data_IF_367024272335
#
_entry.id   IF_367024272335
#
_cell.length_a   1.000
_cell.length_b   1.000
_cell.length_c   1.000
_cell.angle_alpha   90.00
_cell.angle_beta   90.00
_cell.angle_gamma   90.00
#
_symmetry.space_group_name_H-M   'P 1'
#
loop_
_entity.id
_entity.type
_entity.pdbx_description
1 polymer ?
#
# COMPACT_ATOMS: atom_id res chain seq x y z
N UNK A 1 2.32 49.22 -32.44
CA UNK A 1 1.71 49.81 -31.10
C UNK A 1 0.26 49.56 -30.82
N UNK A 2 -0.10 48.90 -29.30
CA UNK A 2 -1.63 48.95 -29.64
C UNK A 2 -2.63 49.57 -29.07
N UNK A 3 -3.57 49.51 -29.46
CA UNK A 3 -4.86 50.64 -29.33
C UNK A 3 -5.09 51.22 -28.08
N UNK A 4 -5.18 52.28 -27.73
CA UNK A 4 -5.63 52.91 -26.70
C UNK A 4 -7.09 51.87 -25.99
N UNK A 5 -7.68 51.33 -26.78
CA UNK A 5 -9.38 50.46 -26.62
C UNK A 5 -8.76 49.35 -26.26
N UNK A 6 -7.72 48.56 -26.44
CA UNK A 6 -7.40 47.40 -25.61
C UNK A 6 -6.53 47.49 -24.56
N UNK A 7 -5.88 48.60 -24.69
CA UNK A 7 -5.91 49.21 -22.57
C UNK A 7 -6.76 49.22 -21.77
N UNK A 8 -7.67 50.01 -22.45
CA UNK A 8 -8.72 50.35 -21.51
C UNK A 8 -9.98 49.15 -21.48
N UNK A 9 -9.43 48.05 -22.33
CA UNK A 9 -10.33 47.05 -22.48
C UNK A 9 -9.62 45.80 -21.01
N UNK A 10 -8.50 45.57 -20.93
CA UNK A 10 -7.59 45.60 -20.21
C UNK A 10 -7.50 45.73 -18.91
N UNK A 11 -8.00 47.24 -18.75
CA UNK A 11 -8.15 48.17 -17.45
C UNK A 11 -10.04 47.33 -16.60
N UNK A 12 -10.51 47.19 -17.64
CA UNK A 12 -11.98 46.64 -17.57
C UNK A 12 -11.70 45.17 -16.93
N UNK A 13 -11.16 44.69 -17.49
CA UNK A 13 -10.93 42.73 -17.18
C UNK A 13 -10.54 43.00 -15.49
N UNK A 14 -9.33 44.08 -15.44
CA UNK A 14 -8.80 43.45 -14.16
C UNK A 14 -9.70 44.31 -13.21
N UNK A 15 -10.55 45.56 -13.55
CA UNK A 15 -11.63 45.43 -12.32
C UNK A 15 -12.40 44.55 -11.78
N UNK A 16 -13.01 43.80 -13.10
CA UNK A 16 -13.25 42.53 -13.07
C UNK A 16 -13.02 41.20 -12.39
N UNK A 17 -11.78 41.92 -11.96
CA UNK A 17 -10.99 40.45 -10.90
C UNK A 17 -9.85 39.76 -11.69
N UNK A 18 -9.94 39.76 -12.99
CA UNK A 18 -9.37 39.28 -14.27
C UNK A 18 -7.55 39.25 -13.74
N UNK A 19 -7.04 37.98 -13.90
CA UNK A 19 -5.24 37.68 -13.66
C UNK A 19 -4.89 38.72 -14.56
N UNK A 20 -3.50 38.76 -14.71
CA UNK A 20 -2.66 39.45 -15.83
C UNK A 20 -2.10 38.07 -16.86
N UNK A 21 -2.55 36.78 -16.49
CA UNK A 21 -2.45 35.64 -17.61
C UNK A 21 -3.52 36.11 -18.36
N UNK A 22 -4.78 35.73 -17.45
CA UNK A 22 -6.30 35.72 -17.80
C UNK A 22 -6.20 37.02 -18.70
N UNK A 23 -6.24 37.89 -18.71
CA UNK A 23 -6.85 39.61 -19.27
C UNK A 23 -5.18 39.30 -20.73
N UNK A 24 -4.14 38.72 -20.55
CA UNK A 24 -3.24 38.79 -22.03
C UNK A 24 -3.33 37.43 -22.74
N UNK A 25 -4.24 36.36 -22.52
CA UNK A 25 -4.69 35.43 -23.22
C UNK A 25 -6.03 36.03 -23.89
N UNK A 26 -6.54 36.89 -23.19
CA UNK A 26 -8.03 37.17 -23.64
C UNK A 26 -8.26 38.17 -24.69
N UNK A 27 -6.90 39.35 -24.78
CA UNK A 27 -6.58 40.22 -25.76
C UNK A 27 -5.93 40.02 -26.81
N UNK A 28 -4.87 38.67 -26.51
CA UNK A 28 -3.68 38.65 -27.48
C UNK A 28 -2.52 39.30 -27.35
N UNK A 29 -2.40 40.00 -26.13
CA UNK A 29 -1.13 40.88 -25.60
C UNK A 29 0.16 40.18 -24.64
N UNK A 30 0.84 39.81 -24.68
CA UNK A 30 1.95 39.80 -23.78
C UNK A 30 1.56 39.97 -22.15
N UNK A 31 2.15 39.21 -21.99
CA UNK A 31 1.80 39.15 -20.13
C UNK A 31 2.62 40.30 -19.59
N UNK A 32 3.68 40.64 -19.81
CA UNK A 32 4.52 41.59 -20.06
C UNK A 32 3.81 42.92 -20.62
N UNK A 33 3.46 43.03 -21.26
CA UNK A 33 2.63 44.32 -21.64
C UNK A 33 1.29 44.92 -20.83
N UNK A 34 0.85 43.68 -20.22
CA UNK A 34 -0.37 43.18 -19.48
C UNK A 34 -0.02 44.10 -18.17
N UNK A 35 0.84 43.62 -17.36
CA UNK A 35 1.60 43.79 -16.56
C UNK A 35 2.12 45.48 -16.26
N UNK A 36 3.06 45.59 -17.97
CA UNK A 36 2.79 47.19 -17.55
C UNK A 36 1.81 48.31 -17.36
N UNK A 37 1.03 48.04 -18.29
CA UNK A 37 -0.52 48.71 -18.36
C UNK A 37 -1.46 48.46 -17.04
N UNK A 38 -1.01 47.74 -15.84
CA UNK A 38 -1.70 47.75 -14.89
C UNK A 38 -0.79 47.71 -13.14
N UNK A 39 0.34 48.20 -13.57
CA UNK A 39 1.17 49.18 -13.10
C UNK A 39 0.52 49.38 -11.71
N UNK A 40 0.39 49.42 -10.47
CA UNK A 40 -0.09 49.92 -9.81
C UNK A 40 -1.27 49.64 -9.38
N UNK A 41 -2.22 49.20 -10.12
CA UNK A 41 -3.72 48.58 -10.05
C UNK A 41 -3.68 47.36 -9.19
N UNK A 42 -4.10 47.76 -7.87
CA UNK A 42 -4.71 46.37 -7.35
C UNK A 42 -5.58 45.36 -7.87
N UNK A 43 -4.64 44.05 -7.53
CA UNK A 43 -5.70 43.16 -7.94
C UNK A 43 -6.73 42.66 -7.49
N UNK A 44 -8.10 42.99 -7.75
CA UNK A 44 -9.73 43.21 -6.28
C UNK A 44 -10.26 41.52 -6.73
N UNK A 45 -9.82 40.66 -7.84
CA UNK A 45 -9.96 39.53 -8.21
C UNK A 45 -9.70 38.07 -7.55
N UNK A 46 -8.64 38.44 -7.07
CA UNK A 46 -7.57 37.07 -5.98
C UNK A 46 -8.25 37.57 -5.18
N UNK A 47 -8.83 38.44 -4.49
CA UNK A 47 -8.96 39.27 -3.18
C UNK A 47 -10.02 39.34 -2.57
N UNK A 48 -10.61 39.74 -3.81
CA UNK A 48 -11.94 40.61 -3.77
C UNK A 48 -13.10 40.56 -3.21
N UNK A 49 -13.42 39.72 -2.26
CA UNK A 49 -14.23 39.15 -1.67
C UNK A 49 -13.64 38.37 -0.61
N UNK A 50 -12.62 37.25 -0.90
CA UNK A 50 -12.65 36.30 0.25
C UNK A 50 -10.98 37.22 0.99
N UNK A 51 -11.33 36.80 2.28
CA UNK A 51 -10.35 37.53 2.77
C UNK A 51 -8.59 36.47 2.85
N UNK A 52 -7.52 37.06 3.50
CA UNK A 52 -6.75 35.96 3.10
C UNK A 52 -6.22 35.08 3.18
N UNK A 53 -6.80 34.49 4.81
CA UNK A 53 -7.09 33.37 5.40
C UNK A 53 -7.58 32.39 4.31
N UNK A 54 -8.67 32.76 4.44
CA UNK A 54 -9.75 31.90 3.38
C UNK A 54 -9.59 31.31 2.05
N UNK A 55 -8.66 32.59 1.36
CA UNK A 55 -7.54 32.27 0.43
C UNK A 55 -6.64 31.30 0.20
N UNK A 56 -6.08 31.48 1.30
CA UNK A 56 -5.33 30.68 1.35
C UNK A 56 -5.42 29.18 1.90
N UNK A 57 -6.54 29.25 2.32
CA UNK A 57 -7.46 28.02 3.01
C UNK A 57 -8.46 26.90 1.96
N UNK A 58 -8.52 27.70 0.98
CA UNK A 58 -8.67 27.08 -0.90
C UNK A 58 -7.78 26.92 -1.33
N UNK A 59 -6.60 27.51 -1.61
CA UNK A 59 -5.78 26.76 -2.38
C UNK A 59 -4.81 26.14 -1.63
N UNK A 60 -4.82 25.60 -0.33
CA UNK A 60 -4.22 24.56 0.66
C UNK A 60 -5.34 23.37 0.10
N UNK A 61 -6.94 23.61 0.27
CA UNK A 61 -7.71 22.31 -0.06
C UNK A 61 -7.09 21.90 -1.42
N UNK A 62 -7.51 22.75 -2.59
CA UNK A 62 -6.92 22.54 -3.87
C UNK A 62 -5.63 21.74 -4.32
N UNK A 63 -5.13 21.82 -3.48
CA UNK A 63 -3.00 21.72 -3.55
C UNK A 63 -3.10 20.38 -2.97
N UNK A 64 -3.82 20.13 -2.07
CA UNK A 64 -3.84 18.84 -1.44
C UNK A 64 -4.72 17.46 -2.23
N UNK A 65 -6.05 18.06 -2.83
CA UNK A 65 -6.55 17.33 -3.88
C UNK A 65 -5.65 16.67 -5.15
N UNK A 66 -4.68 18.38 -5.48
CA UNK A 66 -4.50 17.85 -6.70
C UNK A 66 -2.94 16.71 -6.77
N UNK A 67 -2.76 16.62 -5.18
CA UNK A 67 -1.48 16.17 -5.08
C UNK A 67 -1.80 14.34 -4.55
N UNK A 68 -3.38 14.68 -4.04
CA UNK A 68 -3.79 13.11 -3.58
C UNK A 68 -4.08 12.50 -5.12
N UNK A 69 -4.55 13.01 -5.91
CA UNK A 69 -5.09 12.63 -7.87
C UNK A 69 -3.68 12.60 -8.29
N UNK A 70 -2.85 13.33 -8.51
CA UNK A 70 -1.20 12.55 -8.97
C UNK A 70 -0.86 11.78 -7.99
N UNK A 71 -1.20 11.38 -6.51
CA UNK A 71 -0.90 9.70 -6.26
C UNK A 71 -1.13 8.46 -6.48
N UNK A 72 -2.64 9.22 -6.65
CA UNK A 72 -3.47 7.75 -7.38
C UNK A 72 -3.46 7.54 -9.11
N UNK A 73 -2.96 8.35 -9.74
CA UNK A 73 -2.97 8.39 -10.93
C UNK A 73 -1.08 7.44 -10.92
N UNK A 74 0.02 8.21 -10.66
CA UNK A 74 1.05 7.40 -10.80
C UNK A 74 1.14 6.19 -9.79
N UNK A 75 0.24 5.92 -8.44
CA UNK A 75 0.17 4.23 -7.91
C UNK A 75 -0.75 3.10 -9.42
N UNK A 76 -1.46 4.20 -9.83
CA UNK A 76 -2.27 3.22 -11.35
C UNK A 76 -1.43 2.86 -12.55
N UNK A 77 -0.20 3.81 -12.11
CA UNK A 77 0.78 3.04 -13.26
C UNK A 77 1.53 2.01 -13.09
N UNK A 78 2.09 2.31 -11.73
CA UNK A 78 2.84 1.60 -11.39
C UNK A 78 2.32 -0.25 -11.15
N UNK A 79 0.77 0.23 -10.37
CA UNK A 79 0.03 -1.37 -10.03
C UNK A 79 0.31 -2.02 -11.56
N UNK A 80 -0.34 -1.11 -13.04
CA UNK A 80 -0.53 -1.56 -14.46
C UNK A 80 0.89 -2.51 -14.48
N UNK A 81 2.18 -1.85 -14.57
CA UNK A 81 3.42 -1.99 -14.76
C UNK A 81 3.62 -3.68 -14.09
N UNK A 82 3.37 -3.75 -12.26
CA UNK A 82 3.36 -4.73 -11.88
C UNK A 82 2.72 -5.80 -12.40
N UNK A 83 1.53 -5.80 -12.73
CA UNK A 83 0.61 -6.69 -13.57
C UNK A 83 1.21 -7.44 -14.78
N UNK A 84 1.43 -6.65 -15.54
CA UNK A 84 2.82 -6.64 -16.90
C UNK A 84 3.42 -7.66 -16.95
N UNK A 85 4.52 -7.39 -15.61
CA UNK A 85 5.55 -8.10 -15.49
C UNK A 85 4.82 -9.43 -14.39
N UNK A 86 3.90 -9.61 -13.90
CA UNK A 86 3.53 -10.84 -12.92
C UNK A 86 3.12 -11.59 -14.38
N UNK A 87 2.06 -11.05 -15.43
CA UNK A 87 1.75 -11.78 -16.86
C UNK A 87 2.75 -12.69 -17.55
N UNK A 88 3.74 -12.10 -17.28
CA UNK A 88 5.04 -12.71 -17.44
C UNK A 88 5.83 -14.13 -16.84
N UNK A 89 5.40 -13.88 -16.14
CA UNK A 89 6.05 -15.00 -14.50
C UNK A 89 5.07 -16.59 -15.15
N UNK A 90 5.74 -17.53 -15.39
CA UNK A 90 5.28 -18.86 -15.60
C UNK A 90 6.12 -19.48 -14.21
N UNK A 91 5.67 -19.59 -13.26
CA UNK A 91 6.85 -20.25 -12.02
C UNK A 91 6.55 -21.94 -12.80
N UNK A 92 7.98 -22.45 -12.63
CA UNK A 92 7.89 -23.60 -12.45
C UNK A 92 7.82 -24.58 -11.18
N UNK A 93 7.91 -25.82 -10.75
CA UNK A 93 8.00 -26.69 -9.01
C UNK A 93 8.94 -25.59 -8.94
N UNK A 94 9.96 -25.52 -9.25
CA UNK A 94 11.67 -24.97 -8.79
C UNK A 94 11.62 -23.89 -8.20
N UNK A 95 10.57 -23.19 -8.92
CA UNK A 95 11.12 -21.68 -8.66
C UNK A 95 9.91 -21.13 -7.97
N UNK A 96 8.61 -22.07 -7.45
CA UNK A 96 7.86 -22.22 -6.45
C UNK A 96 8.50 -22.68 -5.38
N UNK A 97 8.88 -24.09 -5.66
CA UNK A 97 10.14 -24.17 -4.26
C UNK A 97 10.60 -23.01 -3.65
N UNK A 98 11.80 -22.50 -4.63
CA UNK A 98 12.59 -21.17 -4.29
C UNK A 98 11.88 -20.40 -3.56
N UNK A 99 10.78 -19.80 -4.06
CA UNK A 99 9.81 -18.73 -3.23
C UNK A 99 9.16 -19.03 -2.07
N UNK A 100 8.85 -20.48 -1.70
CA UNK A 100 8.20 -20.82 -0.79
C UNK A 100 9.42 -21.18 0.41
N UNK A 101 10.68 -21.52 -0.55
CA UNK A 101 11.92 -21.58 1.07
C UNK A 101 12.15 -20.33 1.22
N UNK A 102 12.75 -19.36 0.10
CA UNK A 102 12.58 -17.78 0.84
C UNK A 102 12.10 -17.38 2.06
N UNK A 103 10.34 -17.16 1.77
CA UNK A 103 9.36 -17.14 2.36
C UNK A 103 9.86 -17.93 4.13
N UNK A 104 10.05 -18.96 3.87
CA UNK A 104 10.19 -19.91 5.10
C UNK A 104 11.15 -19.38 5.97
N UNK A 105 12.35 -18.63 5.00
CA UNK A 105 13.93 -18.37 5.64
C UNK A 105 13.40 -16.98 6.25
N UNK A 106 12.88 -16.25 5.54
CA UNK A 106 11.95 -15.02 5.97
C UNK A 106 11.72 -14.56 7.71
N UNK A 107 10.62 -15.49 7.47
CA UNK A 107 9.35 -15.58 8.41
C UNK A 107 9.02 -16.64 9.35
N UNK A 108 9.55 -17.77 8.57
CA UNK A 108 9.44 -19.34 9.23
C UNK A 108 10.68 -19.49 11.00
N UNK A 109 9.76 -19.93 11.80
CA UNK A 109 10.16 -20.33 13.02
C UNK A 109 11.64 -21.44 12.74
N UNK A 110 12.80 -21.18 13.52
CA UNK A 110 14.14 -21.43 13.03
C UNK A 110 14.77 -21.97 14.45
N UNK A 111 14.24 -22.59 15.57
CA UNK A 111 13.96 -22.60 16.24
C UNK A 111 14.46 -24.16 16.80
N UNK A 112 14.19 -24.94 17.62
CA UNK A 112 14.33 -26.05 18.02
C UNK A 112 12.94 -26.76 17.96
N UNK A 113 11.71 -26.45 17.28
CA UNK A 113 11.06 -27.04 16.83
C UNK A 113 10.93 -27.99 15.73
N UNK A 114 10.12 -29.02 16.38
CA UNK A 114 10.05 -30.89 15.24
C UNK A 114 8.94 -30.16 14.40
N UNK A 115 8.20 -28.82 13.95
CA UNK A 115 7.38 -28.62 13.07
C UNK A 115 7.22 -27.35 12.29
N UNK A 116 7.11 -27.55 10.45
CA UNK A 116 6.86 -25.90 10.02
C UNK A 116 5.87 -25.12 10.90
N UNK A 117 6.18 -23.98 11.14
CA UNK A 117 5.65 -23.06 11.35
C UNK A 117 6.01 -21.95 11.22
N UNK A 118 4.77 -21.06 10.21
CA UNK A 118 4.95 -19.69 9.51
C UNK A 118 4.01 -18.86 10.03
N UNK A 119 4.56 -17.80 10.16
CA UNK A 119 3.40 -16.88 11.36
C UNK A 119 3.35 -15.67 10.65
N UNK A 120 2.45 -14.77 10.18
CA UNK A 120 2.28 -13.40 9.92
C UNK A 120 0.60 -12.43 10.16
N UNK A 121 0.49 -10.89 9.95
CA UNK A 121 -0.37 -10.66 10.14
C UNK A 121 -0.93 -10.22 9.00
N UNK A 122 -0.18 -10.37 7.49
CA UNK A 122 -0.63 -10.72 6.02
C UNK A 122 -1.19 -12.01 5.92
N UNK A 123 -2.82 -11.21 5.71
CA UNK A 123 -3.23 -12.25 5.20
C UNK A 123 -2.94 -12.78 3.40
N UNK A 124 -2.29 -12.22 2.77
CA UNK A 124 -1.96 -12.47 1.01
C UNK A 124 -0.60 -13.38 1.51
N UNK A 125 0.19 -13.09 2.41
CA UNK A 125 1.71 -13.64 2.22
C UNK A 125 1.53 -14.84 3.19
N UNK A 126 0.55 -15.02 4.11
CA UNK A 126 -0.14 -16.40 4.69
C UNK A 126 -0.68 -17.36 3.77
N UNK A 127 -1.26 -16.81 2.56
CA UNK A 127 -2.33 -17.67 1.88
C UNK A 127 -1.08 -17.51 0.65
N UNK A 128 -0.02 -16.82 0.13
CA UNK A 128 1.08 -17.45 -0.76
C UNK A 128 1.20 -18.56 -0.34
N UNK A 129 2.05 -18.64 1.51
CA UNK A 129 2.86 -19.50 1.39
C UNK A 129 1.59 -21.13 1.77
N UNK A 130 1.09 -21.23 2.08
CA UNK A 130 0.02 -22.11 2.29
C UNK A 130 -0.19 -22.87 1.07
N UNK A 131 -0.19 -21.90 -0.09
CA UNK A 131 -0.83 -22.80 -1.53
C UNK A 131 0.93 -23.44 -2.07
N UNK A 132 1.77 -22.42 -2.01
CA UNK A 132 3.04 -23.13 -2.13
C UNK A 132 3.35 -24.06 -1.56
N UNK A 133 3.11 -24.25 -0.47
CA UNK A 133 3.14 -25.07 0.74
C UNK A 133 2.70 -26.92 0.16
N UNK A 134 1.38 -26.84 -0.27
CA UNK A 134 0.52 -27.58 -0.55
C UNK A 134 0.57 -27.76 -1.89
N UNK A 135 1.30 -27.26 -3.02
CA UNK A 135 1.74 -27.42 -4.45
C UNK A 135 3.17 -27.87 -4.58
N UNK A 136 4.11 -27.59 -3.44
CA UNK A 136 5.69 -27.98 -3.47
C UNK A 136 5.75 -29.17 -2.53
N UNK A 137 4.85 -29.95 -1.68
CA UNK A 137 5.18 -30.92 -1.14
C UNK A 137 3.83 -31.56 -1.32
N UNK A 138 3.27 -33.28 -1.31
CA UNK A 138 2.75 -34.10 -0.77
C UNK A 138 2.59 -33.70 0.83
N UNK A 139 1.01 -33.39 0.84
CA UNK A 139 1.09 -32.70 2.27
C UNK A 139 -0.43 -33.92 2.90
N UNK A 140 -0.64 -34.42 4.13
CA UNK A 140 -1.46 -34.72 4.30
C UNK A 140 -2.39 -33.83 5.51
N UNK A 141 -3.24 -33.23 5.09
CA UNK A 141 -4.13 -31.86 5.60
C UNK A 141 -4.66 -32.36 6.98
N UNK A 142 -4.49 -33.28 7.62
CA UNK A 142 -4.71 -33.94 9.05
C UNK A 142 -3.49 -33.52 9.83
N UNK A 143 -2.28 -33.08 9.59
CA UNK A 143 -1.16 -32.39 9.99
C UNK A 143 -1.36 -30.94 10.59
N UNK A 144 -2.29 -30.37 9.67
CA UNK A 144 -1.82 -28.73 9.65
C UNK A 144 -3.19 -28.32 11.27
N UNK A 145 -2.33 -27.59 11.68
CA UNK A 145 -2.98 -27.06 12.49
C UNK A 145 -3.33 -25.15 12.43
N UNK A 146 -4.05 -24.43 13.37
CA UNK A 146 -3.80 -22.95 13.32
C UNK A 146 -3.51 -22.64 14.46
N UNK A 147 -2.86 -21.52 14.66
CA UNK A 147 -3.08 -20.78 15.99
C UNK A 147 -2.62 -19.50 15.67
N UNK A 148 -3.86 -18.51 16.76
CA UNK A 148 -3.98 -17.17 16.52
C UNK A 148 -3.13 -16.79 17.76
N UNK A 149 -3.07 -15.60 17.67
CA UNK A 149 -2.45 -14.44 18.91
C UNK A 149 -3.17 -13.54 18.43
N UNK A 150 -4.13 -12.98 19.38
CA UNK A 150 -5.57 -11.73 19.14
C UNK A 150 -5.39 -10.63 20.50
N UNK A 151 -5.97 -9.62 20.08
CA UNK A 151 -5.55 -8.54 21.16
C UNK A 151 -7.39 -8.74 21.64
N UNK A 152 -7.57 -7.98 22.66
CA UNK A 152 -8.76 -8.06 23.17
C UNK A 152 -10.21 -7.44 22.72
N UNK A 153 -9.19 -6.43 21.65
CA UNK A 153 -10.03 -5.83 20.88
C UNK A 153 -10.73 -6.57 19.81
N UNK A 154 -10.19 -7.64 18.97
CA UNK A 154 -10.80 -8.55 18.30
C UNK A 154 -12.03 -9.25 18.61
N UNK A 155 -12.94 -9.46 17.87
CA UNK A 155 -13.49 -10.38 17.58
C UNK A 155 -13.10 -12.00 17.51
N UNK A 156 -13.38 -12.61 18.46
CA UNK A 156 -13.06 -14.15 18.30
C UNK A 156 -13.56 -14.57 17.24
N UNK A 157 -14.60 -14.80 16.85
CA UNK A 157 -14.98 -15.61 15.56
C UNK A 157 -14.73 -14.96 13.96
N UNK A 158 -14.98 -13.57 14.25
CA UNK A 158 -14.70 -12.51 12.91
C UNK A 158 -12.77 -13.37 12.81
N UNK A 159 -12.10 -13.67 13.65
CA UNK A 159 -10.46 -13.99 13.40
C UNK A 159 -10.72 -15.21 13.01
N UNK A 160 -11.40 -16.14 13.23
CA UNK A 160 -11.64 -17.30 13.14
C UNK A 160 -11.52 -17.95 11.92
N UNK A 161 -12.99 -16.93 11.77
CA UNK A 161 -13.66 -17.79 10.35
C UNK A 161 -12.85 -16.87 8.62
N UNK A 162 -12.33 -15.08 9.35
CA UNK A 162 -11.27 -15.12 8.02
C UNK A 162 -9.75 -15.76 8.17
N UNK A 163 -9.11 -16.43 8.91
CA UNK A 163 -7.97 -17.04 8.91
C UNK A 163 -8.62 -18.46 8.60
N UNK A 164 -9.43 -19.46 8.70
CA UNK A 164 -10.21 -20.41 8.18
C UNK A 164 -10.35 -20.64 6.88
N UNK A 165 -10.78 -19.13 6.13
CA UNK A 165 -11.07 -19.01 4.85
C UNK A 165 -9.51 -18.78 4.04
N UNK A 166 -9.07 -18.04 4.94
CA UNK A 166 -7.72 -17.22 3.90
C UNK A 166 -6.38 -18.50 3.27
N UNK A 167 -7.18 -19.52 5.00
CA UNK A 167 -6.00 -21.13 4.90
C UNK A 167 -6.15 -22.21 3.96
N UNK A 168 -7.68 -22.38 4.55
CA UNK A 168 -8.41 -23.78 4.25
C UNK A 168 -8.31 -24.55 4.80
N UNK A 169 -7.94 -24.39 6.51
CA UNK A 169 -7.93 -24.62 7.40
C UNK A 169 -8.78 -24.78 8.25
N UNK A 170 -9.50 -26.21 8.24
CA UNK A 170 -10.63 -25.66 8.99
C UNK A 170 -10.72 -25.48 10.63
N UNK A 171 -12.03 -25.01 10.98
CA UNK A 171 -11.78 -24.49 12.65
C UNK A 171 -11.95 -25.34 13.61
N UNK A 172 -11.82 -26.94 13.22
CA UNK A 172 -11.56 -27.96 14.69
C UNK A 172 -10.20 -28.28 14.55
N UNK A 173 -9.11 -27.72 13.50
CA UNK A 173 -7.91 -27.60 13.28
C UNK A 173 -7.05 -26.30 14.00
N UNK A 174 -8.15 -25.56 14.62
CA UNK A 174 -7.46 -24.71 15.78
C UNK A 174 -6.93 -24.95 17.64
N UNK A 175 -5.98 -24.65 17.44
CA UNK A 175 -5.48 -24.53 18.86
C UNK A 175 -6.19 -23.78 19.31
N UNK A 176 -5.64 -23.63 20.81
CA UNK A 176 -5.85 -22.78 21.83
C UNK A 176 -5.37 -21.11 21.28
N UNK A 177 -6.55 -20.17 21.43
CA UNK A 177 -5.80 -18.99 21.11
C UNK A 177 -5.08 -18.50 21.84
N UNK A 178 -3.96 -17.23 21.88
CA UNK A 178 -3.28 -16.14 22.69
C UNK A 178 -4.01 -15.12 22.60
N UNK A 179 -4.30 -15.14 23.94
CA UNK A 179 -4.59 -13.28 23.78
C UNK A 179 -3.19 -12.49 24.44
N UNK A 180 -3.01 -11.65 23.76
CA UNK A 180 -1.65 -10.46 24.09
C UNK A 180 -2.65 -10.06 24.96
N UNK A 181 -1.69 -9.58 26.26
CA UNK A 181 -1.66 -8.65 27.18
C UNK A 181 -1.62 -6.81 26.23
N UNK A 182 -2.37 -6.02 27.14
CA UNK A 182 -2.55 -4.84 26.49
C UNK A 182 -1.11 -4.33 26.95
N UNK A 183 -0.88 -3.36 25.51
CA UNK A 183 0.55 -2.68 25.64
C UNK A 183 0.26 -1.49 26.58
N UNK A 184 1.19 -0.73 27.58
CA UNK A 184 0.66 0.24 28.45
C UNK A 184 0.49 1.75 27.56
N UNK A 185 0.49 1.83 26.61
CA UNK A 185 0.79 2.95 26.11
C UNK A 185 0.28 3.15 24.43
N UNK A 186 -0.40 4.28 24.22
CA UNK A 186 -0.70 4.62 23.18
C UNK A 186 -1.12 3.46 21.55
N UNK A 187 -2.49 2.80 21.39
CA UNK A 187 -2.88 2.05 20.75
C UNK A 187 -2.96 2.65 19.44
N UNK A 188 -2.23 2.35 18.60
CA UNK A 188 -2.65 2.04 17.13
C UNK A 188 -3.41 0.94 16.35
N UNK A 189 -5.20 1.24 16.17
CA UNK A 189 -5.59 -0.06 15.72
C UNK A 189 -5.18 0.11 14.17
N UNK A 190 -4.48 -1.07 13.59
CA UNK A 190 -4.90 -1.30 11.97
C UNK A 190 -6.40 -1.60 11.60
N UNK A 191 -6.96 -0.84 10.78
CA UNK A 191 -7.98 -1.49 10.48
C UNK A 191 -7.89 -2.61 9.78
N UNK A 192 -8.65 -3.45 9.86
CA UNK A 192 -9.26 -4.56 9.43
C UNK A 192 -7.83 -5.74 9.67
N UNK A 193 -7.17 -5.25 10.92
CA UNK A 193 -6.31 -6.09 11.42
C UNK A 193 -6.82 -7.50 12.14
N UNK A 194 -6.87 -8.85 11.88
CA UNK A 194 -7.24 -9.66 12.26
C UNK A 194 -5.93 -10.95 12.84
N UNK A 195 -5.14 -9.96 13.98
CA UNK A 195 -4.25 -10.54 14.56
C UNK A 195 -3.42 -11.08 13.74
N UNK A 196 -2.53 -12.10 14.32
CA UNK A 196 -1.29 -12.94 14.26
C UNK A 196 -1.67 -14.26 14.04
N UNK A 197 -1.83 -14.90 12.43
CA UNK A 197 -1.85 -16.31 12.24
C UNK A 197 -0.56 -16.77 11.88
N UNK A 198 -0.96 -18.13 12.66
CA UNK A 198 0.01 -18.94 12.63
C UNK A 198 -0.16 -20.83 12.21
N UNK A 199 0.42 -20.75 11.10
CA UNK A 199 0.51 -22.09 10.14
C UNK A 199 1.32 -22.66 10.77
N UNK A 200 0.88 -23.90 11.22
CA UNK A 200 1.89 -24.87 11.79
C UNK A 200 1.62 -26.28 10.98
N UNK A 201 2.36 -27.37 10.80
CA UNK A 201 2.60 -28.40 9.68
C UNK A 201 2.85 -29.29 10.73
N UNK A 202 2.49 -30.52 11.17
CA UNK A 202 3.13 -31.42 11.87
C UNK A 202 4.42 -32.43 10.82
N UNK A 203 5.59 -32.17 11.03
CA UNK A 203 6.27 -32.64 9.91
C UNK A 203 7.89 -32.28 10.19
N UNK A 204 8.40 -33.43 11.06
CA UNK A 204 10.20 -32.63 11.28
C UNK A 204 10.43 -32.98 9.86
N UNK A 205 10.46 -34.01 8.79
CA UNK A 205 10.98 -34.41 8.18
C UNK A 205 11.03 -33.54 6.79
N UNK A 206 9.79 -32.60 6.68
CA UNK A 206 9.52 -32.03 5.63
C UNK A 206 10.44 -30.16 6.39
N UNK A 207 10.15 -29.73 7.45
CA UNK A 207 10.97 -28.90 8.02
C UNK A 207 12.53 -29.04 7.71
N UNK A 208 12.52 -30.20 7.62
CA UNK A 208 14.20 -30.44 7.73
C UNK A 208 14.67 -29.97 6.00
N UNK A 209 14.32 -30.71 5.21
CA UNK A 209 13.81 -30.91 3.90
C UNK A 209 13.57 -29.15 3.35
N UNK A 210 13.34 -28.40 3.87
CA UNK A 210 12.80 -26.74 3.85
C UNK A 210 14.32 -25.78 4.16
N UNK A 211 14.88 -26.28 5.36
CA UNK A 211 16.17 -25.80 6.46
C UNK A 211 17.44 -26.24 5.17
N UNK A 212 17.50 -27.65 5.02
CA UNK A 212 18.30 -27.77 4.35
C UNK A 212 18.39 -27.06 2.61
N UNK A 213 17.67 -26.69 2.15
CA UNK A 213 17.24 -26.45 0.52
C UNK A 213 17.39 -24.66 0.96
N UNK A 214 16.99 -23.73 2.09
CA UNK A 214 17.39 -22.76 1.68
C UNK A 214 18.98 -22.44 2.22
N UNK A 215 19.66 -23.83 2.98
CA UNK A 215 20.74 -23.34 3.13
C UNK A 215 21.67 -23.75 2.15
N UNK A 216 21.38 -24.64 1.33
CA UNK A 216 22.62 -24.74 0.10
C UNK A 216 21.94 -23.62 -1.36
N UNK A 217 20.55 -23.30 -1.09
CA UNK A 217 20.34 -22.09 -1.98
C UNK A 217 21.20 -20.71 -1.66
N UNK A 218 21.43 -20.59 -0.26
CA UNK A 218 21.83 -19.30 0.13
C UNK A 218 23.64 -19.41 -0.18
N UNK A 219 23.91 -20.30 0.27
CA UNK A 219 25.59 -20.96 0.11
C UNK A 219 25.71 -20.92 -1.61
N UNK A 220 25.17 -21.54 -2.66
CA UNK A 220 25.17 -21.26 -4.07
C UNK A 220 24.87 -20.06 -4.53
N UNK A 221 24.16 -19.28 -4.00
CA UNK A 221 23.74 -17.58 -4.59
C UNK A 221 24.80 -16.67 -3.95
N UNK A 222 25.77 -17.10 -2.71
CA UNK A 222 26.73 -16.00 -2.13
C UNK A 222 28.26 -16.61 -2.67
N UNK A 223 28.31 -17.86 -3.54
CA UNK A 223 29.70 -18.10 -4.18
C UNK A 223 29.80 -16.98 -4.72
N UNK A 224 31.11 -16.15 -4.65
CA UNK A 224 31.51 -15.40 -6.14
C UNK A 224 32.29 -16.33 -6.78
#
# INVERSE_FOLDING_TARGET
MYSSIIRKQAQKLREDGKSLLEIATTLGIAKSTTSYWLTGQANKGAFGTMNRQDWLASIRIKSLAARRANKIKRQLVIDQQARVLESQLNPTIETKRAILTALYWAEGAKGTTKIVCFANTDPLLIKLFITLFRECYQLDESKFRLRLHLHRYHNEDDAISFWTETTGIPRNKLGKIYWKKEPNSGKRYRQNFMGICFVRYNDVHILRRIIAYYIAMGEDLTKK
#
